data_IF_672131843894
#
_entry.id   IF_672131843894
#
_cell.length_a   1.000
_cell.length_b   1.000
_cell.length_c   1.000
_cell.angle_alpha   90.00
_cell.angle_beta   90.00
_cell.angle_gamma   90.00
#
_symmetry.space_group_name_H-M   'P 1'
#
loop_
_entity.id
_entity.type
_entity.pdbx_description
1 polymer ?
#
# COMPACT_ATOMS: atom_id res chain seq x y z
N UNK A 1 33.86 -24.47 9.13
CA UNK A 1 32.58 -24.15 10.30
C UNK A 1 31.23 -24.16 9.83
N UNK A 2 30.32 -24.87 9.76
CA UNK A 2 28.87 -24.82 9.10
C UNK A 2 28.13 -24.47 10.42
N UNK A 3 27.64 -23.14 10.38
CA UNK A 3 27.09 -22.21 11.04
C UNK A 3 25.58 -22.89 10.60
N UNK A 4 24.59 -23.95 11.67
CA UNK A 4 23.26 -24.09 11.16
C UNK A 4 22.15 -23.13 11.71
N UNK A 5 21.44 -22.91 10.65
CA UNK A 5 20.57 -22.01 10.93
C UNK A 5 19.03 -22.71 11.50
N UNK A 6 18.65 -22.36 12.51
CA UNK A 6 17.14 -23.32 13.33
C UNK A 6 16.44 -22.03 13.26
N UNK A 7 15.57 -22.72 12.01
CA UNK A 7 14.47 -22.46 12.08
C UNK A 7 13.51 -22.94 13.13
N UNK A 8 12.66 -22.17 13.64
CA UNK A 8 11.90 -22.43 14.75
C UNK A 8 10.09 -22.78 13.63
N UNK A 9 10.03 -23.89 13.76
CA UNK A 9 8.90 -24.37 12.91
C UNK A 9 7.69 -24.37 14.37
N UNK A 10 6.66 -23.57 13.95
CA UNK A 10 5.54 -23.75 15.25
C UNK A 10 3.99 -24.53 14.00
N UNK A 11 4.00 -25.57 14.17
CA UNK A 11 3.23 -26.54 13.76
C UNK A 11 1.74 -26.72 14.82
N UNK A 12 0.88 -25.33 13.78
CA UNK A 12 -0.48 -25.78 14.11
C UNK A 12 -1.34 -26.28 13.17
N UNK A 13 -1.78 -27.24 12.96
CA UNK A 13 -2.63 -27.95 11.96
C UNK A 13 -3.33 -27.60 11.27
N UNK A 14 -3.93 -28.53 10.24
CA UNK A 14 -4.60 -29.13 9.27
C UNK A 14 -4.45 -28.10 8.05
N UNK A 15 -4.10 -28.16 6.82
CA UNK A 15 -4.14 -27.34 5.73
C UNK A 15 -5.59 -27.87 5.34
N UNK A 16 -6.14 -26.42 4.63
CA UNK A 16 -6.98 -26.69 4.04
C UNK A 16 -6.39 -25.73 2.53
N UNK A 17 -6.55 -25.94 1.70
CA UNK A 17 -5.56 -26.01 -0.02
C UNK A 17 -6.89 -24.97 -0.37
N UNK A 18 -6.87 -23.79 -0.13
CA UNK A 18 -7.67 -22.20 -0.86
C UNK A 18 -6.65 -21.73 -1.52
N UNK A 19 -6.21 -21.75 -2.77
CA UNK A 19 -5.69 -20.52 -3.25
C UNK A 19 -6.40 -19.35 -3.61
N UNK A 20 -6.14 -18.63 -2.17
CA UNK A 20 -6.65 -17.45 -2.21
C UNK A 20 -5.81 -16.29 -2.77
N UNK A 21 -6.77 -15.26 -4.16
CA UNK A 21 -6.19 -14.40 -4.92
C UNK A 21 -5.66 -13.32 -3.24
N UNK A 22 -4.61 -12.28 -3.43
CA UNK A 22 -4.52 -11.65 -2.39
C UNK A 22 -5.17 -10.83 -1.58
N UNK A 23 -6.74 -10.67 -2.62
CA UNK A 23 -8.08 -9.94 -2.17
C UNK A 23 -9.10 -11.17 -2.53
N UNK A 24 -9.93 -10.82 -1.05
CA UNK A 24 -10.96 -12.07 -1.25
C UNK A 24 -12.31 -11.54 -1.54
N UNK A 25 -12.63 -11.60 -2.48
CA UNK A 25 -14.32 -11.11 -2.49
C UNK A 25 -15.26 -12.10 -2.05
N UNK A 26 -15.84 -11.75 -0.87
CA UNK A 26 -16.91 -12.73 -0.36
C UNK A 26 -18.07 -11.42 -0.06
N UNK A 27 -18.59 -12.16 -1.44
CA UNK A 27 -20.37 -11.65 -1.64
C UNK A 27 -20.63 -12.38 -0.70
N UNK A 28 -21.59 -12.36 0.39
CA UNK A 28 -22.50 -12.86 1.17
C UNK A 28 -23.70 -12.02 1.11
N UNK A 29 -25.07 -12.56 0.56
CA UNK A 29 -26.25 -12.11 -0.11
C UNK A 29 -27.21 -12.00 1.04
N UNK A 30 -28.13 -10.90 1.35
CA UNK A 30 -29.08 -10.60 1.95
C UNK A 30 -29.70 -12.00 3.10
N UNK A 31 -29.93 -11.49 4.08
CA UNK A 31 -30.85 -11.68 5.05
C UNK A 31 -31.41 -10.69 5.80
N UNK A 32 -32.60 -10.56 5.90
CA UNK A 32 -33.51 -9.30 6.40
C UNK A 32 -33.67 -9.13 8.15
N UNK A 33 -33.98 -7.68 8.37
CA UNK A 33 -35.07 -7.36 9.59
C UNK A 33 -34.67 -7.56 10.96
N UNK A 34 -34.37 -6.55 11.68
CA UNK A 34 -35.60 -6.52 12.95
C UNK A 34 -34.99 -5.33 13.75
N UNK A 35 -35.37 -3.81 14.31
CA UNK A 35 -35.59 -2.72 14.55
C UNK A 35 -35.44 -3.74 16.07
N UNK A 36 -34.39 -2.52 17.08
CA UNK A 36 -34.53 -2.65 18.20
C UNK A 36 -33.47 -1.35 19.38
N UNK A 37 -34.18 -0.13 19.10
CA UNK A 37 -33.62 0.99 20.02
C UNK A 37 -32.10 1.27 20.96
N UNK A 38 -31.86 2.35 21.11
CA UNK A 38 -30.66 2.59 21.98
C UNK A 38 -31.09 2.83 23.12
N UNK A 39 -29.96 2.95 23.74
CA UNK A 39 -29.99 4.03 25.01
C UNK A 39 -28.53 4.93 24.80
N UNK A 40 -28.83 6.29 24.34
CA UNK A 40 -28.21 7.25 24.86
C UNK A 40 -27.20 7.38 26.35
N UNK A 41 -25.92 7.43 25.88
CA UNK A 41 -25.37 7.96 27.50
C UNK A 41 -24.51 8.82 27.01
N UNK A 42 -24.15 10.01 27.35
CA UNK A 42 -23.79 11.17 27.83
C UNK A 42 -22.28 11.20 28.25
N UNK A 43 -21.12 11.32 28.20
CA UNK A 43 -20.13 10.96 28.92
C UNK A 43 -18.97 11.80 28.12
N UNK A 44 -18.90 13.43 28.33
CA UNK A 44 -17.38 14.27 28.13
C UNK A 44 -16.33 13.65 28.53
N UNK A 45 -14.80 13.77 28.10
CA UNK A 45 -13.92 13.65 28.71
C UNK A 45 -12.45 14.10 27.57
N UNK A 46 -11.77 15.06 27.41
CA UNK A 46 -10.67 15.37 28.03
C UNK A 46 -9.79 15.21 27.19
N UNK A 47 -9.19 15.98 26.54
CA UNK A 47 -8.08 16.33 26.02
C UNK A 47 -6.87 14.95 25.57
N UNK A 48 -6.99 15.09 24.26
CA UNK A 48 -5.51 14.60 23.13
C UNK A 48 -4.76 16.10 22.85
N UNK A 49 -3.38 15.75 22.72
CA UNK A 49 -2.99 16.41 22.34
C UNK A 49 -3.10 17.27 20.92
N UNK A 50 -3.55 19.08 20.25
CA UNK A 50 -4.04 18.76 19.03
C UNK A 50 -2.51 19.03 18.09
N UNK A 51 -2.27 18.03 17.22
CA UNK A 51 -1.37 18.03 16.22
C UNK A 51 -1.64 19.40 14.84
N UNK A 52 -0.88 20.16 15.14
CA UNK A 52 -1.03 21.13 14.25
C UNK A 52 -0.17 20.36 12.97
N UNK A 53 -1.01 20.09 12.23
CA UNK A 53 -0.28 20.18 10.81
C UNK A 53 -1.86 20.23 10.01
N UNK A 54 -1.23 21.72 9.47
CA UNK A 54 -2.28 22.12 8.54
C UNK A 54 -1.79 22.51 6.86
N UNK A 55 -2.33 21.38 6.35
CA UNK A 55 -1.39 21.59 4.65
C UNK A 55 -1.75 20.54 3.99
N UNK A 56 -2.91 19.89 3.92
CA UNK A 56 -3.01 19.59 2.07
C UNK A 56 -4.39 18.58 2.53
N UNK A 57 -5.78 18.95 1.43
CA UNK A 57 -6.85 18.51 1.36
C UNK A 57 -7.19 17.38 1.54
N UNK A 58 -6.43 16.30 1.85
CA UNK A 58 -6.29 15.02 2.46
C UNK A 58 -7.98 14.88 3.30
N UNK A 59 -8.94 14.70 3.01
CA UNK A 59 -9.80 14.69 3.98
C UNK A 59 -9.51 13.34 4.87
N UNK A 60 -9.51 13.63 6.33
CA UNK A 60 -8.89 12.10 7.01
C UNK A 60 -9.53 11.17 6.83
N UNK A 61 -8.67 10.09 5.52
CA UNK A 61 -8.95 9.03 5.27
C UNK A 61 -8.30 8.29 6.86
N UNK A 62 -8.67 7.22 7.27
CA UNK A 62 -8.44 6.31 8.34
C UNK A 62 -7.23 5.80 7.94
N UNK A 63 -6.10 5.59 8.72
CA UNK A 63 -5.45 4.29 8.79
C UNK A 63 -5.81 3.14 8.35
N UNK A 64 -5.84 2.11 7.64
CA UNK A 64 -6.04 0.89 7.54
C UNK A 64 -5.43 -0.14 8.72
N UNK A 65 -6.49 -0.65 8.71
CA UNK A 65 -6.10 -1.60 10.13
C UNK A 65 -4.92 -2.58 10.16
N UNK A 66 -4.08 -2.64 10.99
CA UNK A 66 -2.84 -3.28 11.04
C UNK A 66 -3.06 -5.00 10.80
N UNK A 67 -3.81 -5.45 11.13
CA UNK A 67 -4.43 -6.56 11.16
C UNK A 67 -4.80 -7.21 9.51
N UNK A 68 -5.09 -6.44 8.41
CA UNK A 68 -4.64 -6.23 7.08
C UNK A 68 -3.72 -6.60 6.12
N UNK A 69 -2.47 -6.59 6.46
CA UNK A 69 -1.46 -6.83 6.39
C UNK A 69 -0.47 -8.41 6.96
N UNK A 70 0.04 -8.89 6.13
CA UNK A 70 0.76 -9.74 6.37
C UNK A 70 2.15 -9.26 6.30
N UNK A 71 3.02 -9.83 6.90
CA UNK A 71 4.31 -8.92 7.33
C UNK A 71 5.86 -9.97 6.77
N UNK A 72 6.55 -9.62 6.60
CA UNK A 72 8.21 -10.38 7.07
C UNK A 72 9.04 -9.44 7.64
N UNK A 73 9.53 -9.77 8.81
CA UNK A 73 10.40 -9.40 9.36
C UNK A 73 12.05 -9.08 8.58
N UNK A 74 12.55 -7.88 8.50
CA UNK A 74 14.14 -7.88 8.10
C UNK A 74 14.32 -7.78 9.13
N UNK A 75 15.94 -8.29 8.55
CA UNK A 75 17.53 -8.04 9.29
C UNK A 75 17.72 -7.06 10.44
N UNK A 76 17.15 -5.68 9.77
CA UNK A 76 17.46 -4.45 10.50
C UNK A 76 16.21 -4.16 11.12
N UNK A 77 15.27 -5.04 11.65
CA UNK A 77 13.79 -4.83 12.75
C UNK A 77 13.35 -4.11 12.36
N UNK A 78 13.08 -4.00 10.83
CA UNK A 78 11.88 -2.80 10.21
C UNK A 78 10.89 -4.39 9.70
N UNK A 79 10.01 -3.78 8.84
CA UNK A 79 9.05 -4.83 8.31
C UNK A 79 8.73 -4.65 6.62
N UNK A 80 8.58 -5.99 5.97
CA UNK A 80 8.06 -5.51 4.58
C UNK A 80 6.61 -6.11 4.84
N UNK A 81 5.93 -5.06 4.43
CA UNK A 81 4.43 -5.64 3.88
C UNK A 81 4.59 -6.71 2.64
N UNK A 82 4.14 -8.28 3.09
CA UNK A 82 4.50 -8.97 1.89
C UNK A 82 2.64 -9.34 1.12
N UNK A 83 2.03 -8.95 2.23
CA UNK A 83 0.56 -9.44 1.60
C UNK A 83 -0.81 -8.28 2.00
N UNK A 84 -1.11 -8.08 0.69
CA UNK A 84 -2.62 -7.43 1.70
C UNK A 84 -3.93 -8.50 1.73
N UNK A 85 -4.75 -8.32 3.19
CA UNK A 85 -5.79 -9.40 3.24
C UNK A 85 -6.53 -8.50 3.12
N UNK A 86 -6.64 -7.41 3.78
CA UNK A 86 -7.83 -6.42 4.13
C UNK A 86 -8.97 -6.32 2.95
N UNK A 87 -10.13 -5.50 3.21
CA UNK A 87 -11.00 -5.21 2.69
C UNK A 87 -10.39 -3.96 1.12
N UNK A 88 -11.24 -4.00 0.31
CA UNK A 88 -10.94 -3.51 -0.67
C UNK A 88 -11.56 -1.51 -0.72
N UNK A 89 -11.05 -1.04 -1.31
CA UNK A 89 -11.06 0.47 -1.28
C UNK A 89 -10.03 1.16 -1.20
N UNK A 90 -10.11 2.70 -0.46
CA UNK A 90 -9.15 3.32 -0.52
C UNK A 90 -8.49 2.70 0.91
N UNK A 91 -6.66 2.66 0.34
CA UNK A 91 -5.38 2.17 1.61
C UNK A 91 -4.90 3.23 1.89
N UNK A 92 -5.09 3.35 3.49
CA UNK A 92 -3.57 3.78 4.50
C UNK A 92 -2.84 3.49 4.76
N UNK A 93 -1.75 2.67 4.13
CA UNK A 93 -0.43 2.18 4.89
C UNK A 93 -0.56 2.82 6.08
N UNK A 94 0.22 2.31 6.78
CA UNK A 94 0.38 2.72 8.37
C UNK A 94 2.10 2.44 8.44
N UNK A 95 3.05 3.82 8.77
CA UNK A 95 4.33 3.85 9.19
C UNK A 95 4.90 3.01 9.73
N UNK A 96 3.82 2.04 10.60
CA UNK A 96 4.53 1.34 11.98
C UNK A 96 3.68 0.21 12.14
N UNK A 97 3.85 -0.57 12.25
CA UNK A 97 2.76 -1.92 12.45
C UNK A 97 4.20 -2.66 13.62
N UNK A 98 2.99 -3.01 14.49
CA UNK A 98 3.74 -3.75 15.92
C UNK A 98 5.04 -3.02 16.38
N UNK A 99 4.89 -1.87 16.20
CA UNK A 99 6.28 -0.90 16.88
C UNK A 99 7.16 -0.86 16.12
N UNK A 100 7.26 -1.56 14.69
CA UNK A 100 8.15 -1.79 13.30
C UNK A 100 8.29 -0.90 12.04
N UNK A 101 8.41 -0.13 11.95
CA UNK A 101 8.62 0.58 10.54
C UNK A 101 8.58 -0.50 9.92
N UNK A 102 7.68 -0.19 8.53
CA UNK A 102 7.05 -0.34 7.40
C UNK A 102 8.73 0.37 6.38
N UNK A 103 9.27 -0.77 5.74
CA UNK A 103 10.52 0.06 5.09
C UNK A 103 10.10 -0.19 3.29
N UNK A 104 9.54 -1.76 3.02
CA UNK A 104 9.31 -2.13 1.79
C UNK A 104 7.62 -2.98 1.51
N UNK A 105 7.45 -2.50 0.37
CA UNK A 105 6.51 -3.24 0.35
C UNK A 105 6.57 -4.49 -0.79
N UNK A 106 6.00 -5.32 -0.91
CA UNK A 106 6.33 -6.47 -1.80
C UNK A 106 6.88 -7.97 -1.17
N UNK A 107 7.14 -9.02 -2.17
CA UNK A 107 7.20 -10.20 -1.63
C UNK A 107 8.53 -11.04 -1.92
N UNK A 108 10.32 -10.29 -1.46
CA UNK A 108 10.94 -11.11 -1.91
C UNK A 108 11.24 -12.41 -1.92
N UNK A 109 10.65 -13.03 -1.73
CA UNK A 109 10.89 -14.58 -1.90
C UNK A 109 9.76 -15.08 -2.65
N UNK A 110 8.76 -14.66 -3.20
CA UNK A 110 7.59 -15.18 -4.23
C UNK A 110 7.23 -14.27 -5.35
N UNK A 111 6.39 -15.21 -6.13
CA UNK A 111 6.32 -14.82 -7.68
C UNK A 111 5.23 -13.76 -7.45
N UNK A 112 4.45 -13.52 -6.33
CA UNK A 112 3.07 -12.84 -5.90
C UNK A 112 3.66 -11.29 -5.45
N UNK A 113 3.13 -10.04 -5.85
CA UNK A 113 2.92 -8.91 -5.22
C UNK A 113 2.22 -8.98 -4.25
N UNK A 114 2.24 -7.46 -3.08
CA UNK A 114 1.98 -7.75 -1.80
C UNK A 114 0.81 -7.12 -2.14
N UNK A 115 -0.09 -6.32 -2.90
CA UNK A 115 -1.04 -6.05 -3.76
C UNK A 115 -1.70 -6.54 -4.67
N UNK A 116 -0.61 -7.93 -5.23
CA UNK A 116 -1.37 -8.58 -6.77
C UNK A 116 -2.75 -8.64 -6.78
N UNK A 117 -3.87 -8.23 -8.10
CA UNK A 117 -4.86 -8.66 -7.67
C UNK A 117 -6.25 -7.91 -7.24
N UNK A 118 -5.08 -6.87 -6.38
CA UNK A 118 -6.52 -5.97 -5.31
C UNK A 118 -7.50 -5.40 -6.56
N UNK A 119 -8.27 -5.83 -6.76
CA UNK A 119 -9.29 -5.50 -8.29
C UNK A 119 -10.23 -4.03 -7.85
N UNK A 120 -10.24 -3.77 -6.58
CA UNK A 120 -11.62 -2.85 -6.41
C UNK A 120 -10.77 -2.03 -5.46
N UNK A 121 -9.55 -2.02 -5.01
CA UNK A 121 -8.75 -0.62 -4.26
C UNK A 121 -8.62 -0.14 -5.33
N UNK A 122 -9.33 1.12 -4.79
CA UNK A 122 -9.53 2.50 -5.47
C UNK A 122 -8.25 3.37 -5.54
N UNK A 123 -7.90 3.41 -4.26
CA UNK A 123 -6.05 4.42 -4.02
C UNK A 123 -5.57 3.53 -2.92
N UNK A 124 -4.15 4.00 -3.18
CA UNK A 124 -3.31 3.35 -2.03
C UNK A 124 -2.06 5.29 -1.89
N UNK A 125 -2.07 5.34 -0.18
CA UNK A 125 -1.24 6.29 0.64
C UNK A 125 -0.49 5.48 1.19
N UNK A 126 1.11 5.34 0.11
CA UNK A 126 2.37 5.03 0.92
C UNK A 126 2.90 6.06 1.95
N UNK A 127 3.48 5.43 3.50
CA UNK A 127 3.84 5.97 4.22
C UNK A 127 5.77 6.04 3.97
N UNK A 128 5.71 7.52 4.83
CA UNK A 128 6.85 7.66 5.22
C UNK A 128 7.92 6.74 5.54
N UNK A 129 9.11 6.35 5.58
CA UNK A 129 9.73 4.80 6.04
C UNK A 129 10.06 4.08 4.99
N UNK A 130 9.01 3.84 4.04
CA UNK A 130 8.95 2.71 2.64
C UNK A 130 10.24 3.39 1.70
N UNK A 131 10.91 2.66 1.68
CA UNK A 131 12.29 2.85 0.77
C UNK A 131 11.89 2.26 -1.02
N UNK A 132 11.48 1.21 -0.93
CA UNK A 132 11.22 0.06 -1.92
C UNK A 132 9.94 -0.27 -1.86
N UNK A 133 9.65 -0.86 -3.65
CA UNK A 133 8.25 -1.09 -3.79
C UNK A 133 8.79 -1.95 -4.90
N UNK A 134 8.36 -3.04 -4.63
CA UNK A 134 9.30 -4.39 -5.05
C UNK A 134 8.23 -5.06 -6.22
N UNK A 135 9.04 -5.80 -6.92
CA UNK A 135 8.46 -6.65 -8.16
C UNK A 135 6.59 -7.24 -8.02
N UNK A 136 6.32 -6.55 -8.78
CA UNK A 136 4.36 -7.03 -8.93
C UNK A 136 3.78 -6.25 -7.86
N UNK A 137 4.10 -5.34 -7.32
CA UNK A 137 3.32 -5.04 -5.43
C UNK A 137 1.92 -4.90 -5.92
N UNK A 138 2.14 -3.73 -6.67
CA UNK A 138 0.36 -3.84 -7.06
C UNK A 138 0.01 -4.13 -8.74
N UNK A 139 0.48 -5.28 -9.02
CA UNK A 139 0.32 -5.82 -10.68
C UNK A 139 -1.43 -6.36 -10.57
N UNK A 140 -1.96 -5.84 -11.54
CA UNK A 140 -3.56 -5.90 -11.84
C UNK A 140 -4.67 -5.38 -10.85
N UNK A 141 -3.75 -4.47 -9.80
CA UNK A 141 -4.51 -3.91 -9.61
C UNK A 141 -6.03 -2.76 -10.27
N UNK A 142 -6.53 -3.66 -10.81
CA UNK A 142 -7.57 -2.61 -12.11
C UNK A 142 -8.73 -1.54 -11.83
N UNK A 143 -8.95 -1.31 -10.64
CA UNK A 143 -9.47 -0.13 -10.28
C UNK A 143 -8.58 1.00 -9.57
N UNK A 144 -7.70 0.68 -9.49
CA UNK A 144 -6.80 1.68 -8.79
C UNK A 144 -6.31 3.00 -9.94
N UNK A 145 -7.05 3.93 -8.86
CA UNK A 145 -6.97 5.31 -9.74
C UNK A 145 -6.01 6.22 -9.65
N UNK A 146 -5.22 6.46 -8.30
CA UNK A 146 -4.38 7.48 -7.48
C UNK A 146 -3.23 6.38 -6.58
N UNK A 147 -2.26 6.93 -6.16
CA UNK A 147 -0.96 6.46 -5.51
C UNK A 147 -0.44 7.36 -5.39
N UNK A 148 -0.15 7.99 -3.64
CA UNK A 148 0.69 8.92 -3.18
C UNK A 148 1.92 8.06 -2.82
N UNK A 149 3.05 8.41 -3.20
CA UNK A 149 4.45 7.91 -2.72
C UNK A 149 5.52 8.90 -2.23
N UNK A 150 5.72 8.39 -1.03
CA UNK A 150 6.29 9.32 -0.65
C UNK A 150 7.76 9.81 -0.65
N UNK A 151 8.57 10.48 0.10
CA UNK A 151 9.87 11.10 -0.52
C UNK A 151 10.94 10.17 0.06
N UNK A 152 10.54 9.65 0.81
CA UNK A 152 11.01 8.01 1.33
C UNK A 152 11.56 6.74 -0.28
N UNK A 153 10.62 7.03 -0.48
CA UNK A 153 10.67 5.96 -1.88
C UNK A 153 11.98 6.02 -2.72
N UNK A 154 12.97 5.15 -2.82
CA UNK A 154 14.06 5.85 -3.73
C UNK A 154 13.94 4.53 -4.65
N UNK A 155 13.31 3.29 -5.28
CA UNK A 155 13.24 2.73 -6.03
C UNK A 155 11.93 1.92 -6.48
N UNK A 156 11.49 1.67 -7.72
CA UNK A 156 10.49 1.32 -8.06
C UNK A 156 11.47 -0.07 -8.39
N UNK A 157 10.13 -1.42 -8.65
CA UNK A 157 10.92 -2.17 -9.41
C UNK A 157 10.24 -2.86 -10.48
N UNK A 158 10.45 -4.28 -11.00
CA UNK A 158 9.65 -4.84 -12.37
C UNK A 158 7.92 -4.84 -12.05
N UNK A 159 7.40 -4.44 -13.05
CA UNK A 159 5.99 -4.70 -12.86
C UNK A 159 5.24 -4.00 -11.55
N UNK A 160 6.12 -2.92 -10.75
CA UNK A 160 4.68 -2.41 -9.24
C UNK A 160 3.62 -2.22 -9.95
N UNK A 161 3.30 -1.24 -11.01
CA UNK A 161 1.89 -0.82 -11.17
C UNK A 161 1.98 -1.51 -12.71
N UNK A 162 2.04 -2.81 -12.74
CA UNK A 162 1.41 -3.07 -13.98
C UNK A 162 0.21 -3.31 -14.48
N UNK A 163 -0.39 -3.44 -15.20
CA UNK A 163 -1.65 -4.00 -15.48
C UNK A 163 -2.89 -3.29 -14.72
N UNK A 164 -2.37 -2.01 -14.49
CA UNK A 164 -3.21 -1.28 -13.71
C UNK A 164 -4.40 -0.26 -14.62
N UNK A 165 -5.15 -0.33 -15.34
CA UNK A 165 -5.69 0.39 -16.39
C UNK A 165 -6.25 1.75 -16.52
N UNK A 166 -6.81 1.96 -14.54
CA UNK A 166 -7.50 2.86 -14.11
C UNK A 166 -6.51 4.16 -13.83
N UNK A 167 -5.06 3.65 -13.46
CA UNK A 167 -4.52 4.65 -12.67
C UNK A 167 -4.28 6.02 -13.61
N UNK A 168 -4.70 6.71 -12.97
CA UNK A 168 -4.39 8.06 -13.76
C UNK A 168 -3.53 9.16 -13.16
N UNK A 169 -3.33 9.12 -11.57
CA UNK A 169 -2.02 9.94 -11.61
C UNK A 169 -1.79 9.38 -10.23
N UNK A 170 -0.20 9.14 -9.95
CA UNK A 170 0.72 8.70 -9.07
C UNK A 170 1.37 10.40 -8.71
N UNK A 171 1.52 10.64 -7.47
CA UNK A 171 1.56 11.44 -6.56
C UNK A 171 2.74 11.41 -5.92
N UNK A 172 3.82 12.02 -6.42
CA UNK A 172 5.86 11.51 -5.89
C UNK A 172 5.93 13.11 -5.01
N UNK A 173 6.19 13.07 -3.56
CA UNK A 173 6.41 13.59 -2.40
C UNK A 173 8.02 14.21 -2.54
N UNK A 174 8.71 13.72 -3.22
CA UNK A 174 10.03 13.26 -3.15
C UNK A 174 10.33 13.66 -4.41
N UNK A 175 12.13 13.23 -4.76
CA UNK A 175 12.67 13.20 -6.06
C UNK A 175 12.62 12.12 -6.44
N UNK A 176 12.46 11.93 -7.97
CA UNK A 176 12.61 10.83 -9.11
C UNK A 176 13.18 9.41 -8.74
N UNK A 177 12.32 8.32 -8.50
CA UNK A 177 13.21 7.66 -7.61
C UNK A 177 13.36 6.80 -8.92
N UNK A 178 14.73 5.48 -8.55
CA UNK A 178 15.20 5.10 -9.61
C UNK A 178 13.88 3.89 -10.26
N UNK A 179 14.07 3.51 -11.36
CA UNK A 179 13.04 2.36 -12.15
C UNK A 179 13.95 1.43 -12.78
N UNK A 180 13.21 -0.17 -12.59
CA UNK A 180 13.31 -0.98 -13.37
C UNK A 180 12.61 -1.03 -14.37
N UNK A 181 12.37 -1.64 -14.85
CA UNK A 181 12.26 -2.10 -16.51
C UNK A 181 10.85 -2.38 -16.57
N UNK A 182 9.94 -1.59 -17.32
CA UNK A 182 8.23 -2.20 -17.33
C UNK A 182 7.53 -1.58 -15.89
N UNK A 183 7.75 -0.57 -15.21
CA UNK A 183 6.79 -0.70 -13.51
C UNK A 183 5.67 -0.40 -14.26
N UNK A 184 5.13 0.68 -15.36
CA UNK A 184 4.06 0.86 -15.32
C UNK A 184 3.42 0.23 -16.84
N UNK A 185 3.93 -1.48 -17.03
CA UNK A 185 3.33 -1.77 -18.47
C UNK A 185 1.98 -2.17 -18.34
N UNK A 186 1.25 -1.82 -19.23
CA UNK A 186 -0.08 -2.06 -19.53
C UNK A 186 -0.87 -1.16 -18.92
N UNK A 187 -0.13 0.15 -17.92
CA UNK A 187 -0.86 1.32 -17.51
C UNK A 187 -0.77 2.38 -18.19
N UNK A 188 -1.37 2.87 -19.39
CA UNK A 188 -1.22 3.58 -20.43
C UNK A 188 -1.83 4.94 -19.82
N UNK A 189 -2.89 5.41 -18.92
CA UNK A 189 -3.02 6.54 -18.78
C UNK A 189 -2.66 7.62 -17.81
N UNK A 190 -1.56 6.94 -17.27
CA UNK A 190 -1.15 7.62 -15.94
C UNK A 190 -0.32 8.78 -16.08
N UNK A 191 -0.68 10.07 -15.47
CA UNK A 191 0.33 11.02 -15.08
C UNK A 191 1.03 11.08 -14.11
N UNK A 192 2.37 11.37 -13.39
CA UNK A 192 2.95 11.28 -13.21
C UNK A 192 3.01 13.05 -12.42
N UNK A 193 2.48 13.42 -11.11
CA UNK A 193 2.72 14.64 -10.30
C UNK A 193 3.61 14.59 -9.34
N UNK A 194 4.59 15.84 -9.45
CA UNK A 194 5.65 15.71 -8.44
C UNK A 194 5.50 17.56 -7.85
N UNK A 195 6.25 17.24 -6.35
CA UNK A 195 5.61 18.16 -5.71
C UNK A 195 7.33 19.63 -6.42
N UNK A 196 7.53 20.74 -6.82
CA UNK A 196 8.07 22.33 -7.04
C UNK A 196 8.96 21.85 -6.07
N UNK A 197 10.51 21.67 -6.61
CA UNK A 197 11.75 22.05 -5.83
C UNK A 197 12.10 20.32 -5.78
N UNK A 198 11.72 19.48 -6.29
CA UNK A 198 12.50 17.70 -6.42
C UNK A 198 12.91 17.96 -7.22
N UNK A 199 13.96 16.87 -6.92
CA UNK A 199 14.96 16.50 -8.66
C UNK A 199 14.99 15.28 -9.71
N UNK A 200 15.42 15.04 -10.65
CA UNK A 200 15.77 13.94 -11.18
C UNK A 200 14.04 13.87 -12.42
N UNK A 201 13.44 14.67 -12.28
CA UNK A 201 12.22 14.59 -12.92
C UNK A 201 12.52 14.82 -14.40
N UNK A 202 11.64 14.12 -15.36
CA UNK A 202 11.90 14.54 -17.03
C UNK A 202 10.57 14.61 -17.33
N UNK A 203 10.07 15.31 -18.32
CA UNK A 203 8.95 15.17 -19.08
C UNK A 203 9.04 14.83 -20.67
N UNK A 204 8.85 13.46 -20.52
CA UNK A 204 7.90 12.60 -20.08
C UNK A 204 9.39 11.68 -19.58
N UNK A 205 9.19 11.19 -18.16
CA UNK A 205 9.64 10.43 -17.60
C UNK A 205 9.08 8.83 -17.83
N UNK A 206 10.57 8.34 -18.60
CA UNK A 206 10.03 6.90 -18.60
C UNK A 206 9.21 6.72 -19.79
N UNK A 207 8.96 7.56 -20.21
CA UNK A 207 7.66 7.57 -21.24
C UNK A 207 6.04 8.17 -20.87
N UNK A 208 6.15 8.54 -19.47
CA UNK A 208 4.90 8.87 -19.10
C UNK A 208 4.72 10.43 -18.84
N UNK A 209 3.67 11.28 -19.01
CA UNK A 209 3.33 12.58 -18.71
C UNK A 209 3.81 12.63 -17.41
N UNK A 210 4.76 14.08 -16.85
CA UNK A 210 5.13 14.22 -15.40
C UNK A 210 5.10 15.77 -15.43
N UNK A 211 4.28 16.27 -14.16
CA UNK A 211 4.06 17.52 -14.45
C UNK A 211 3.92 17.54 -12.74
N UNK A 212 4.49 19.13 -12.48
CA UNK A 212 4.31 19.75 -11.39
C UNK A 212 3.14 19.85 -10.40
N UNK A 213 3.07 19.52 -9.36
CA UNK A 213 1.62 19.81 -8.48
C UNK A 213 2.10 20.33 -7.50
N UNK A 214 0.75 21.31 -7.07
CA UNK A 214 1.11 22.25 -5.57
C UNK A 214 0.21 21.22 -4.73
N UNK A 215 0.77 21.12 -3.65
CA UNK A 215 -0.18 20.35 -3.04
C UNK A 215 -1.07 20.54 -2.34
#
# INVERSE_FOLDING_TARGET
>A
MLRIFRTTIITAGLALLVTLSSCSNTQNASESDTQLSEPVISGQISDAPEDDNAGTGYSQRSVTDAASFELLENEDGTVTISRYIGAEGDVVIPSQIDGKTVSAIGNVTGTTGAFEGCTNMTSVVIPEGVTEIQDNAFYGCTSLETVTIPSSVTLLRNCAFCDCPNLRAVYFEGDAPQQANYVFDSTENVTMYYQNGTSGWENPWYGRPAEVYEP
#
